data_IF_982751808535
#
_entry.id   IF_982751808535
#
_cell.length_a   1.000
_cell.length_b   1.000
_cell.length_c   1.000
_cell.angle_alpha   90.00
_cell.angle_beta   90.00
_cell.angle_gamma   90.00
#
_symmetry.space_group_name_H-M   'P 1'
#
loop_
_entity.id
_entity.type
_entity.pdbx_description
1 polymer ?
#
# COMPACT_ATOMS: atom_id res chain seq x y z
N UNK A 1 -21.34 15.59 -4.25
CA UNK A 1 -20.46 16.16 -5.13
C UNK A 1 -19.72 14.68 -5.01
N UNK A 2 -19.70 13.99 -6.11
CA UNK A 2 -19.42 12.43 -5.96
C UNK A 2 -17.83 12.16 -6.18
N UNK A 3 -17.55 11.19 -6.23
CA UNK A 3 -16.56 10.17 -6.15
C UNK A 3 -16.20 9.96 -7.48
N UNK A 4 -16.64 10.93 -8.23
CA UNK A 4 -16.84 10.76 -10.30
C UNK A 4 -15.51 10.93 -11.00
N UNK A 5 -14.84 11.84 -9.69
CA UNK A 5 -13.44 12.66 -10.24
C UNK A 5 -12.38 11.91 -9.41
N UNK A 6 -12.20 11.21 -8.80
CA UNK A 6 -11.25 10.13 -8.25
C UNK A 6 -11.04 8.93 -9.84
N UNK A 7 -9.72 8.72 -10.12
CA UNK A 7 -9.27 7.74 -10.98
C UNK A 7 -9.74 6.52 -10.47
N UNK A 8 -10.61 5.71 -10.48
CA UNK A 8 -10.99 4.05 -9.59
C UNK A 8 -10.00 3.28 -10.85
N UNK A 9 -9.42 3.13 -10.54
CA UNK A 9 -8.21 1.83 -11.10
C UNK A 9 -9.01 0.53 -10.04
N UNK A 10 -10.02 -0.61 -11.11
CA UNK A 10 -10.49 -1.91 -10.01
C UNK A 10 -9.44 -2.82 -11.29
N UNK A 11 -9.09 -3.57 -10.38
CA UNK A 11 -8.49 -4.80 -10.74
C UNK A 11 -9.29 -6.43 -9.96
N UNK A 12 -9.73 -7.09 -10.93
CA UNK A 12 -10.04 -8.14 -10.36
C UNK A 12 -9.24 -9.12 -10.40
N UNK A 13 -9.41 -9.85 -9.04
CA UNK A 13 -8.58 -10.59 -8.94
C UNK A 13 -9.29 -12.13 -8.62
N UNK A 14 -8.97 -12.95 -9.27
CA UNK A 14 -9.59 -14.54 -9.02
C UNK A 14 -9.22 -15.39 -7.72
N UNK A 15 -8.89 -14.43 -6.50
CA UNK A 15 -9.18 -15.06 -5.08
C UNK A 15 -8.43 -15.77 -4.86
N UNK A 16 -7.25 -16.06 -6.00
CA UNK A 16 -6.29 -16.98 -5.28
C UNK A 16 -4.72 -16.67 -5.30
N UNK A 17 -4.15 -15.48 -5.43
CA UNK A 17 -3.07 -14.66 -5.28
C UNK A 17 -3.17 -14.21 -4.03
N UNK A 18 -2.42 -13.89 -3.66
CA UNK A 18 -1.91 -13.22 -1.83
C UNK A 18 -1.90 -11.48 -2.38
N UNK A 19 -2.93 -10.92 -1.81
CA UNK A 19 -3.41 -9.46 -1.86
C UNK A 19 -2.09 -8.79 -1.94
N UNK A 20 -1.34 -8.90 -0.98
CA UNK A 20 0.26 -7.99 -0.93
C UNK A 20 0.98 -8.27 -1.67
N UNK A 21 1.16 -9.14 -3.04
CA UNK A 21 2.32 -9.16 -3.72
C UNK A 21 1.30 -8.14 -5.21
N UNK A 22 -0.12 -8.38 -5.22
CA UNK A 22 -0.70 -7.69 -6.14
C UNK A 22 -0.76 -5.83 -6.20
N UNK A 23 -0.55 -5.66 -4.79
CA UNK A 23 -0.84 -4.33 -4.47
C UNK A 23 0.44 -3.41 -5.11
N UNK A 24 1.59 -4.22 -4.56
CA UNK A 24 3.01 -3.69 -4.93
C UNK A 24 3.26 -3.81 -6.65
N UNK A 25 3.06 -4.87 -7.21
CA UNK A 25 2.94 -4.24 -8.61
C UNK A 25 1.77 -3.56 -9.13
N UNK A 26 0.92 -3.49 -8.85
CA UNK A 26 -0.17 -2.20 -8.85
C UNK A 26 0.55 -0.77 -8.71
N UNK A 27 1.12 -0.46 -8.09
CA UNK A 27 1.83 0.85 -6.83
C UNK A 27 3.23 0.60 -8.51
N UNK A 28 3.54 -0.20 -8.76
CA UNK A 28 4.62 0.22 -9.77
C UNK A 28 4.43 0.26 -11.15
N UNK A 29 3.09 -0.22 -11.70
CA UNK A 29 2.77 -0.01 -13.08
C UNK A 29 1.85 1.08 -12.83
N UNK A 30 1.26 1.25 -12.26
CA UNK A 30 0.21 3.08 -11.93
C UNK A 30 0.98 4.22 -12.62
N UNK A 31 2.35 4.81 -12.04
CA UNK A 31 2.93 5.67 -12.73
C UNK A 31 3.66 6.02 -14.07
N UNK A 32 3.77 4.68 -14.23
CA UNK A 32 4.24 4.79 -15.68
C UNK A 32 3.71 4.65 -16.46
N UNK A 33 2.35 3.96 -16.51
CA UNK A 33 0.79 4.39 -17.21
C UNK A 33 0.22 5.89 -17.14
N UNK A 34 0.59 6.54 -16.34
CA UNK A 34 -0.08 7.62 -15.88
C UNK A 34 0.36 9.03 -16.07
N UNK A 35 1.62 8.64 -16.22
CA UNK A 35 3.16 9.61 -16.40
C UNK A 35 2.75 11.09 -15.40
N UNK A 36 2.43 10.49 -14.15
CA UNK A 36 1.99 11.61 -13.13
C UNK A 36 3.37 11.16 -11.61
N UNK A 37 3.67 12.06 -11.12
CA UNK A 37 4.15 11.88 -9.82
C UNK A 37 2.74 11.67 -8.76
N UNK A 38 2.89 10.69 -8.15
CA UNK A 38 1.55 10.41 -7.22
C UNK A 38 1.86 9.52 -5.65
N UNK A 39 1.59 10.20 -4.89
CA UNK A 39 1.92 9.48 -3.63
C UNK A 39 0.55 8.33 -3.36
N UNK A 40 0.67 7.38 -2.95
CA UNK A 40 0.42 6.03 -3.12
C UNK A 40 -0.14 5.64 -1.53
N UNK A 41 -1.52 5.62 -1.32
CA UNK A 41 -1.96 5.59 -0.22
C UNK A 41 -2.56 4.15 0.00
N UNK A 42 -1.87 2.90 0.62
CA UNK A 42 -2.57 1.81 0.70
C UNK A 42 -2.51 1.53 2.17
N UNK A 43 -3.36 0.73 2.71
CA UNK A 43 -3.06 -0.54 4.16
C UNK A 43 -2.16 -1.15 4.29
N UNK A 44 -2.20 -1.55 5.69
CA UNK A 44 -0.94 -2.51 6.39
C UNK A 44 -0.46 -3.67 5.25
N UNK A 45 -1.51 -4.53 4.42
CA UNK A 45 -0.92 -5.43 3.31
C UNK A 45 0.35 -5.26 2.60
N UNK A 46 0.55 -3.86 2.48
CA UNK A 46 1.62 -3.60 1.58
C UNK A 46 2.97 -3.64 2.28
N UNK A 47 2.55 -3.45 3.19
CA UNK A 47 4.32 -3.34 4.71
C UNK A 47 4.92 -4.53 4.65
N UNK A 48 5.53 -5.42 3.96
CA UNK A 48 6.18 -6.65 3.23
C UNK A 48 7.57 -6.21 3.07
N UNK A 49 8.62 -7.24 3.77
CA UNK A 49 9.81 -6.95 3.17
C UNK A 49 10.29 -6.32 1.87
N UNK A 50 9.61 -8.11 1.11
CA UNK A 50 9.57 -7.63 -0.63
C UNK A 50 8.83 -6.33 -1.74
N UNK A 51 8.32 -5.68 -0.61
CA UNK A 51 7.29 -4.75 -1.04
C UNK A 51 8.21 -3.58 -0.86
N UNK A 52 8.59 -3.30 0.55
CA UNK A 52 9.60 -2.00 0.89
C UNK A 52 10.25 -2.51 0.21
N UNK A 53 11.36 -3.07 -0.55
CA UNK A 53 12.39 -3.12 -1.33
C UNK A 53 11.74 -2.78 -2.90
N UNK A 54 10.84 -2.60 -3.22
CA UNK A 54 10.17 -2.75 -4.32
C UNK A 54 9.92 -1.46 -4.59
N UNK A 55 9.07 -1.11 -3.58
CA UNK A 55 8.50 0.61 -3.41
C UNK A 55 9.41 1.59 -3.05
N UNK A 56 10.78 1.26 -3.08
CA UNK A 56 11.63 2.31 -2.69
C UNK A 56 11.88 3.53 -3.24
N UNK A 57 11.76 3.30 -4.50
CA UNK A 57 11.65 4.78 -5.69
C UNK A 57 10.40 4.99 -6.27
N UNK A 58 9.00 4.63 -5.29
CA UNK A 58 8.17 5.67 -5.26
C UNK A 58 7.85 6.28 -3.79
N UNK A 59 7.01 7.67 -4.09
CA UNK A 59 6.41 8.07 -3.33
C UNK A 59 4.88 7.31 -2.45
N UNK A 60 5.19 6.76 -1.18
CA UNK A 60 3.70 5.70 -0.91
C UNK A 60 3.46 6.12 1.17
N UNK A 61 2.46 5.88 1.32
CA UNK A 61 2.28 6.00 2.55
C UNK A 61 1.15 4.88 3.21
N UNK A 62 1.71 3.47 4.29
CA UNK A 62 0.79 2.85 4.54
C UNK A 62 1.13 2.54 6.05
N UNK A 63 0.03 1.76 6.38
CA UNK A 63 0.52 1.70 8.01
C UNK A 63 1.03 0.69 8.25
N UNK A 64 2.16 0.77 9.58
CA UNK A 64 2.46 -0.09 9.71
C UNK A 64 1.50 -1.37 11.03
N UNK A 65 1.49 -2.86 10.10
CA UNK A 65 1.09 -3.79 10.87
C UNK A 65 1.11 -3.88 12.19
N UNK A 66 -0.05 -4.08 12.92
CA UNK A 66 -0.52 -4.44 14.25
C UNK A 66 0.84 -5.79 15.04
N UNK A 67 1.06 -6.69 13.79
CA UNK A 67 1.69 -7.95 13.78
C UNK A 67 3.26 -7.41 14.06
N UNK A 68 3.49 -6.39 13.82
CA UNK A 68 4.94 -6.12 13.91
C UNK A 68 5.03 -5.92 15.62
N UNK A 69 6.20 -6.62 16.04
CA UNK A 69 6.57 -6.33 17.58
C UNK A 69 6.83 -4.89 17.92
N UNK A 70 7.36 -4.16 17.19
CA UNK A 70 7.75 -2.61 17.46
C UNK A 70 6.71 -2.55 17.40
N UNK A 71 5.85 -2.24 16.89
CA UNK A 71 4.44 -1.64 16.54
C UNK A 71 3.59 -1.58 17.63
N UNK A 72 3.31 -3.18 17.72
CA UNK A 72 2.81 -3.41 19.36
C UNK A 72 3.54 -2.60 20.88
N UNK A 73 4.54 -2.24 20.83
CA UNK A 73 5.20 -2.29 22.25
C UNK A 73 4.90 -0.32 22.13
N UNK A 74 4.59 0.18 20.41
CA UNK A 74 4.75 1.30 20.68
C UNK A 74 3.15 1.69 21.47
N UNK A 75 2.09 1.10 20.61
CA UNK A 75 0.69 1.30 20.91
C UNK A 75 0.26 0.58 22.20
N UNK A 76 1.09 0.47 23.06
CA UNK A 76 1.64 -0.16 24.60
C UNK A 76 1.25 1.06 25.23
N UNK A 77 2.82 1.59 25.26
CA UNK A 77 3.10 2.84 25.55
C UNK A 77 2.37 4.35 25.01
N UNK A 78 1.64 4.49 23.92
CA UNK A 78 0.99 5.18 23.77
C UNK A 78 -0.84 5.13 24.46
N UNK A 79 -0.78 3.87 25.29
CA UNK A 79 -2.22 3.97 25.96
C UNK A 79 -1.91 3.79 27.00
N UNK A 80 -0.64 4.68 27.18
CA UNK A 80 -1.09 5.15 29.04
C UNK A 80 -0.75 6.66 29.13
#
# INVERSE_FOLDING_TARGET
MGIADLPLYLRDSDGNEPDQAIFAQLIRQFPEQWQCEALFVADAAVYSEENLQSLRDLQWLSRVPATIKAAQQLMEQLSE
#
